data_IF_414902320206
#
_entry.id   IF_414902320206
#
_cell.length_a   1.000
_cell.length_b   1.000
_cell.length_c   1.000
_cell.angle_alpha   90.00
_cell.angle_beta   90.00
_cell.angle_gamma   90.00
#
_symmetry.space_group_name_H-M   'P 1'
#
loop_
_entity.id
_entity.type
_entity.pdbx_description
1 polymer ?
#
# COMPACT_ATOMS: atom_id res chain seq x y z
N UNK A 1 28.95 -15.43 -105.58
CA UNK A 1 30.22 -14.94 -104.51
C UNK A 1 29.50 -13.85 -103.21
N UNK A 2 28.65 -15.10 -102.28
CA UNK A 2 28.09 -14.41 -101.20
C UNK A 2 28.51 -14.69 -99.96
N UNK A 3 29.05 -13.76 -99.19
CA UNK A 3 29.95 -13.96 -98.07
C UNK A 3 29.14 -13.99 -96.84
N UNK A 4 29.27 -14.84 -96.36
CA UNK A 4 28.34 -15.17 -94.61
C UNK A 4 28.70 -13.97 -93.70
N UNK A 5 27.50 -13.34 -93.38
CA UNK A 5 27.71 -12.15 -92.11
C UNK A 5 27.40 -13.17 -91.08
N UNK A 6 29.04 -13.37 -90.01
CA UNK A 6 29.01 -13.82 -88.64
C UNK A 6 28.24 -12.44 -87.99
N UNK A 7 26.95 -12.98 -86.86
CA UNK A 7 26.41 -12.76 -85.64
C UNK A 7 26.96 -13.03 -84.32
N UNK A 8 27.61 -12.20 -83.94
CA UNK A 8 28.21 -11.70 -82.76
C UNK A 8 27.55 -11.91 -81.45
N UNK A 9 27.00 -12.83 -80.62
CA UNK A 9 26.23 -13.08 -79.71
C UNK A 9 26.83 -12.29 -77.77
N UNK A 10 26.68 -11.15 -77.78
CA UNK A 10 27.44 -10.48 -76.36
C UNK A 10 26.01 -11.09 -75.18
N UNK A 11 26.88 -11.94 -74.26
CA UNK A 11 26.16 -12.18 -73.34
C UNK A 11 26.80 -11.27 -72.39
N UNK A 12 25.62 -10.49 -71.70
CA UNK A 12 25.93 -9.62 -70.41
C UNK A 12 25.73 -10.73 -69.15
N UNK A 13 26.14 -10.72 -68.47
CA UNK A 13 26.34 -10.95 -67.42
C UNK A 13 25.97 -9.75 -65.92
N UNK A 14 24.38 -10.25 -65.86
CA UNK A 14 24.07 -9.52 -64.64
C UNK A 14 24.11 -9.78 -63.62
N UNK A 15 25.88 -9.00 -63.04
CA UNK A 15 25.87 -9.80 -61.36
C UNK A 15 24.90 -8.55 -59.91
N UNK A 16 23.81 -9.51 -59.65
CA UNK A 16 23.48 -8.99 -58.35
C UNK A 16 24.37 -9.10 -57.47
N UNK A 17 24.39 -7.71 -57.11
CA UNK A 17 25.02 -7.19 -55.56
C UNK A 17 23.97 -7.56 -54.61
N UNK A 18 23.74 -8.24 -54.01
CA UNK A 18 22.90 -8.41 -52.29
C UNK A 18 23.83 -7.74 -51.60
N UNK A 19 22.89 -6.00 -51.46
CA UNK A 19 23.24 -5.32 -50.29
C UNK A 19 22.64 -5.88 -49.18
N UNK A 20 23.79 -6.70 -48.65
CA UNK A 20 23.77 -7.05 -46.73
C UNK A 20 23.54 -5.95 -45.99
N UNK A 21 22.17 -5.30 -45.57
CA UNK A 21 21.92 -4.37 -44.75
C UNK A 21 22.48 -4.78 -43.29
N UNK A 22 22.84 -4.15 -43.31
CA UNK A 22 23.57 -4.04 -41.21
C UNK A 22 22.36 -4.16 -40.78
N UNK A 23 22.34 -5.30 -39.63
CA UNK A 23 21.53 -5.56 -38.83
C UNK A 23 22.19 -4.46 -37.73
N UNK A 24 20.83 -3.43 -37.85
CA UNK A 24 21.04 -2.41 -36.54
C UNK A 24 21.32 -3.01 -35.10
N UNK A 25 22.61 -2.93 -34.20
CA UNK A 25 22.62 -3.82 -33.40
C UNK A 25 21.73 -2.76 -31.92
N UNK A 26 20.25 -3.33 -31.57
CA UNK A 26 19.57 -2.59 -30.81
C UNK A 26 20.04 -2.61 -29.73
N UNK A 27 20.93 -1.44 -29.58
CA UNK A 27 21.47 -0.43 -27.92
C UNK A 27 20.36 -1.00 -26.90
N UNK A 28 21.29 -1.89 -25.84
CA UNK A 28 20.16 -2.37 -25.04
C UNK A 28 19.94 -1.08 -24.38
N UNK A 29 18.79 -0.91 -23.90
CA UNK A 29 17.53 0.35 -23.64
C UNK A 29 18.38 0.36 -21.79
N UNK A 30 18.63 1.64 -21.74
CA UNK A 30 18.75 1.58 -20.31
C UNK A 30 17.64 0.80 -19.32
N UNK A 31 18.35 0.09 -18.39
CA UNK A 31 17.50 -0.33 -17.59
C UNK A 31 17.01 -0.02 -16.56
N UNK A 32 15.90 0.17 -16.53
CA UNK A 32 14.58 0.99 -15.43
C UNK A 32 15.03 0.40 -14.42
N UNK A 33 15.65 1.42 -13.42
CA UNK A 33 15.75 1.33 -12.13
C UNK A 33 14.68 2.08 -11.09
N UNK A 34 13.98 1.47 -10.05
CA UNK A 34 12.66 1.87 -9.03
C UNK A 34 13.56 1.85 -7.76
N UNK A 35 13.34 3.09 -6.86
CA UNK A 35 13.50 3.02 -5.97
C UNK A 35 12.01 2.42 -4.91
N UNK A 36 12.32 1.90 -3.75
CA UNK A 36 11.27 2.02 -3.22
C UNK A 36 11.11 1.70 -1.65
N UNK A 37 10.90 3.04 -0.96
CA UNK A 37 11.11 3.67 0.41
C UNK A 37 9.95 3.15 0.77
N UNK A 38 10.15 2.25 1.77
CA UNK A 38 8.90 1.52 2.75
C UNK A 38 9.19 2.40 4.12
N UNK A 39 7.93 2.17 5.12
CA UNK A 39 7.70 3.17 6.17
C UNK A 39 7.99 1.91 7.38
N UNK A 40 8.06 0.79 7.04
CA UNK A 40 8.72 -0.50 8.31
C UNK A 40 7.75 -1.66 7.83
N UNK A 41 9.00 -2.41 7.64
CA UNK A 41 8.70 -3.96 6.81
C UNK A 41 8.76 -5.03 8.12
N UNK A 42 8.30 -4.68 9.55
CA UNK A 42 8.13 -5.87 10.07
C UNK A 42 6.26 -5.39 9.84
N UNK A 43 5.43 -5.02 9.64
CA UNK A 43 4.29 -4.44 9.12
C UNK A 43 4.13 -5.04 8.30
N UNK A 44 3.33 -6.23 8.30
CA UNK A 44 3.05 -7.51 7.14
C UNK A 44 2.16 -6.97 6.18
N UNK A 45 1.58 -5.40 6.13
CA UNK A 45 0.73 -5.00 4.94
C UNK A 45 1.80 -4.22 4.46
N UNK A 46 2.40 -3.37 4.93
CA UNK A 46 4.14 -3.00 4.19
C UNK A 46 5.09 -3.99 3.44
N UNK A 47 4.90 -5.42 4.05
CA UNK A 47 5.57 -6.17 2.95
C UNK A 47 5.27 -6.97 2.20
N UNK A 48 3.54 -7.14 2.53
CA UNK A 48 2.99 -7.63 1.01
C UNK A 48 2.85 -6.82 -0.25
N UNK A 49 2.77 -5.07 0.00
CA UNK A 49 2.79 -4.21 -1.01
C UNK A 49 4.31 -4.54 -1.41
N UNK A 50 5.27 -4.30 -0.72
CA UNK A 50 6.62 -4.96 -1.35
C UNK A 50 6.84 -5.87 -1.65
N UNK A 51 6.17 -6.62 -1.84
CA UNK A 51 6.42 -8.23 -2.88
C UNK A 51 5.56 -8.14 -3.73
N UNK A 52 5.07 -7.17 -3.95
CA UNK A 52 3.49 -7.17 -5.20
C UNK A 52 4.37 -6.08 -5.84
N UNK A 53 5.22 -4.96 -5.27
CA UNK A 53 6.08 -3.87 -6.13
C UNK A 53 7.18 -4.86 -6.76
N UNK A 54 7.50 -5.86 -5.95
CA UNK A 54 9.20 -6.50 -6.46
C UNK A 54 8.71 -7.56 -7.25
N UNK A 55 7.78 -8.57 -7.38
CA UNK A 55 7.19 -9.16 -8.39
C UNK A 55 7.09 -8.31 -9.65
N UNK A 56 5.94 -7.44 -9.33
CA UNK A 56 5.18 -6.85 -10.80
C UNK A 56 7.08 -6.41 -11.41
N UNK A 57 7.44 -5.76 -11.12
CA UNK A 57 8.43 -4.95 -11.37
C UNK A 57 9.69 -6.07 -12.25
N UNK A 58 10.05 -7.08 -11.13
CA UNK A 58 11.10 -8.16 -11.60
C UNK A 58 10.25 -9.16 -12.99
N UNK A 59 9.10 -9.15 -13.12
CA UNK A 59 8.53 -9.31 -14.52
C UNK A 59 8.47 -8.81 -15.75
N UNK A 60 8.87 -7.55 -15.54
CA UNK A 60 8.88 -6.81 -16.69
C UNK A 60 10.60 -6.57 -16.75
N UNK A 61 11.91 -7.42 -16.18
CA UNK A 61 12.74 -7.10 -16.16
C UNK A 61 13.70 -5.58 -15.34
N UNK A 62 12.64 -4.61 -14.49
CA UNK A 62 12.81 -3.41 -13.86
C UNK A 62 13.74 -4.20 -12.39
N UNK A 63 14.79 -3.18 -12.34
CA UNK A 63 15.86 -3.33 -10.75
C UNK A 63 14.68 -2.66 -9.71
N UNK A 64 14.65 -3.24 -8.43
CA UNK A 64 13.91 -2.72 -7.67
C UNK A 64 14.95 -2.22 -6.76
N UNK A 65 15.14 -1.03 -5.88
CA UNK A 65 16.18 -0.98 -4.94
C UNK A 65 15.48 -0.92 -3.49
N UNK A 66 15.29 -1.50 -2.56
CA UNK A 66 14.26 -1.51 -1.56
C UNK A 66 15.26 -1.19 -0.21
N UNK A 67 14.22 -0.10 0.61
CA UNK A 67 14.85 0.75 1.88
C UNK A 67 13.82 0.42 2.75
N UNK A 68 14.28 0.04 4.27
CA UNK A 68 13.33 0.37 5.24
C UNK A 68 13.52 0.90 6.04
N UNK A 69 12.32 2.11 6.38
CA UNK A 69 12.82 3.39 7.48
C UNK A 69 12.32 2.75 8.92
N UNK A 70 12.22 1.57 8.96
CA UNK A 70 12.05 1.15 10.48
C UNK A 70 11.15 1.87 11.24
N UNK A 71 10.36 2.42 10.92
CA UNK A 71 9.25 3.72 11.36
C UNK A 71 9.85 4.85 11.40
N UNK A 72 11.09 5.53 11.21
CA UNK A 72 11.80 6.59 11.65
C UNK A 72 12.18 7.42 10.39
N UNK A 73 11.52 8.51 10.40
CA UNK A 73 11.28 9.53 9.13
C UNK A 73 12.68 9.99 8.56
N UNK A 74 14.02 10.01 9.56
CA UNK A 74 15.20 11.02 9.70
C UNK A 74 15.71 10.14 8.54
N UNK A 75 15.65 8.97 9.09
CA UNK A 75 16.27 7.34 8.54
C UNK A 75 15.62 7.37 7.25
N UNK A 76 14.69 7.57 7.15
CA UNK A 76 14.11 7.60 5.36
C UNK A 76 14.16 8.66 4.34
N UNK A 77 14.64 9.80 4.92
CA UNK A 77 15.22 11.08 4.23
C UNK A 77 16.40 10.94 3.79
N UNK A 78 17.37 10.28 4.52
CA UNK A 78 18.65 10.07 4.13
C UNK A 78 18.43 9.18 3.61
N UNK A 79 17.64 7.66 3.52
CA UNK A 79 17.27 6.92 2.65
C UNK A 79 17.23 7.03 0.99
N UNK A 80 16.78 7.79 1.03
CA UNK A 80 15.77 8.73 -0.28
C UNK A 80 16.84 9.70 -0.96
N UNK A 81 17.47 10.30 -0.37
CA UNK A 81 18.48 11.15 -0.49
C UNK A 81 19.49 9.94 -1.25
N UNK A 82 19.89 8.85 -0.67
CA UNK A 82 20.92 7.52 -1.27
C UNK A 82 20.25 7.19 -2.86
N UNK A 83 19.04 7.23 -2.82
CA UNK A 83 18.29 6.31 -3.93
C UNK A 83 18.21 7.95 -5.03
N UNK A 84 17.79 8.61 -4.74
CA UNK A 84 18.52 10.15 -5.44
C UNK A 84 19.92 9.89 -6.16
N UNK A 85 20.88 10.19 -5.14
CA UNK A 85 22.11 9.99 -5.78
C UNK A 85 22.78 8.63 -6.57
N UNK A 86 21.77 7.30 -6.14
CA UNK A 86 22.75 6.32 -7.11
C UNK A 86 21.55 6.54 -8.49
N UNK A 87 20.92 7.67 -8.80
CA UNK A 87 20.10 7.76 -10.05
C UNK A 87 19.17 6.50 -10.65
N UNK A 88 18.11 6.86 -9.31
CA UNK A 88 16.69 5.96 -9.63
C UNK A 88 15.94 6.51 -10.58
N UNK A 89 15.27 5.78 -11.84
CA UNK A 89 14.02 6.00 -12.71
C UNK A 89 12.76 7.20 -12.02
N UNK A 90 12.45 6.69 -10.67
CA UNK A 90 11.20 7.09 -9.74
C UNK A 90 11.23 6.40 -8.82
N UNK A 91 10.14 7.24 -7.47
CA UNK A 91 10.47 6.32 -6.16
C UNK A 91 9.43 6.50 -6.04
N UNK A 92 9.05 5.23 -5.80
CA UNK A 92 7.22 4.42 -5.15
C UNK A 92 7.66 4.74 -3.44
N UNK A 93 7.35 5.26 -2.84
CA UNK A 93 7.37 6.06 -1.24
C UNK A 93 5.99 5.91 -1.16
N UNK A 94 6.82 5.22 0.62
CA UNK A 94 5.55 4.89 1.56
C UNK A 94 5.71 5.54 2.93
N UNK A 95 5.38 6.87 3.32
CA UNK A 95 6.05 7.64 4.41
C UNK A 95 5.86 7.14 5.43
N UNK A 96 7.39 6.93 6.34
CA UNK A 96 7.33 6.97 7.62
C UNK A 96 6.75 6.88 8.47
N UNK A 97 6.10 8.47 8.50
CA UNK A 97 5.35 9.16 9.46
C UNK A 97 4.94 10.28 8.89
N UNK A 98 4.04 11.44 9.49
CA UNK A 98 3.31 12.58 8.72
C UNK A 98 4.87 13.72 9.01
N UNK A 99 5.44 13.56 9.77
CA UNK A 99 6.80 14.57 10.15
C UNK A 99 7.43 14.46 9.00
N UNK A 100 8.30 15.07 7.91
CA UNK A 100 9.49 15.28 7.46
C UNK A 100 9.02 14.38 5.97
N UNK A 101 7.64 13.82 5.95
CA UNK A 101 7.58 13.52 4.95
C UNK A 101 7.36 14.25 3.30
N UNK A 102 7.00 15.34 3.41
CA UNK A 102 7.01 15.88 2.30
C UNK A 102 8.78 16.86 2.15
N UNK A 103 9.97 16.09 2.51
CA UNK A 103 11.31 16.48 2.24
C UNK A 103 11.64 15.91 1.55
N UNK A 104 11.40 14.56 1.33
CA UNK A 104 12.07 13.74 0.01
C UNK A 104 11.50 13.87 -1.45
N UNK A 105 9.83 14.45 -0.98
CA UNK A 105 9.26 14.25 -2.33
C UNK A 105 9.49 15.57 -2.62
N UNK A 106 9.94 16.46 -1.97
CA UNK A 106 10.79 17.73 -2.69
C UNK A 106 11.99 17.57 -3.42
N UNK A 107 12.99 17.07 -2.64
CA UNK A 107 14.44 16.53 -2.91
C UNK A 107 14.17 15.55 -4.17
N UNK A 108 13.51 14.58 -4.55
CA UNK A 108 13.45 13.56 -5.56
C UNK A 108 12.87 14.69 -6.49
N UNK A 109 11.39 15.65 -6.74
CA UNK A 109 11.26 16.72 -7.49
C UNK A 109 12.39 17.50 -8.22
N UNK A 110 13.17 18.27 -7.39
CA UNK A 110 14.29 19.05 -7.54
C UNK A 110 15.06 18.10 -8.70
N UNK A 111 15.57 16.94 -8.02
CA UNK A 111 16.01 15.54 -9.32
C UNK A 111 15.40 15.25 -10.31
N UNK A 112 14.11 15.78 -11.20
CA UNK A 112 13.60 15.36 -11.96
C UNK A 112 13.00 14.00 -11.60
N UNK A 113 12.65 12.99 -10.32
CA UNK A 113 12.36 11.85 -10.14
C UNK A 113 11.08 12.30 -10.05
N UNK A 114 10.14 11.75 -10.41
CA UNK A 114 8.61 11.28 -10.29
C UNK A 114 8.60 10.30 -8.68
N UNK A 115 7.57 10.70 -8.17
CA UNK A 115 7.58 10.22 -6.75
C UNK A 115 5.85 9.46 -6.93
N UNK A 116 5.90 8.14 -6.52
CA UNK A 116 4.55 7.69 -6.09
C UNK A 116 4.50 7.37 -5.10
N UNK A 117 3.47 8.19 -4.56
CA UNK A 117 3.32 7.87 -2.84
C UNK A 117 2.17 6.72 -3.02
N UNK A 118 2.49 6.00 -2.05
CA UNK A 118 1.38 4.46 -1.51
C UNK A 118 1.17 4.75 -0.59
N UNK A 119 -0.17 4.42 0.20
CA UNK A 119 -1.13 4.01 1.20
C UNK A 119 -1.00 5.43 2.33
N UNK A 120 0.19 6.06 2.30
CA UNK A 120 0.58 7.77 2.79
C UNK A 120 0.87 8.75 2.14
N UNK A 121 0.24 9.48 1.82
CA UNK A 121 0.76 10.90 1.14
C UNK A 121 1.39 11.82 1.70
N UNK A 122 2.27 12.46 1.62
CA UNK A 122 3.13 13.78 2.30
C UNK A 122 2.60 14.95 2.29
N UNK A 123 1.99 15.57 3.20
CA UNK A 123 1.53 16.49 3.82
C UNK A 123 2.02 17.78 2.79
N UNK A 124 1.41 18.90 2.35
CA UNK A 124 2.37 19.90 1.76
C UNK A 124 3.00 19.58 0.83
N UNK A 125 3.09 18.58 -0.02
CA UNK A 125 4.35 18.50 -0.84
C UNK A 125 4.17 16.80 -1.31
N UNK A 126 2.41 16.63 -2.13
CA UNK A 126 1.99 14.99 -2.40
C UNK A 126 3.01 14.76 -3.96
N UNK A 127 2.89 13.55 -4.02
CA UNK A 127 4.02 13.06 -5.02
C UNK A 127 3.29 13.24 -6.30
N UNK A 128 3.73 12.62 -6.96
CA UNK A 128 3.42 13.02 -8.63
C UNK A 128 1.67 12.03 -8.90
N UNK A 129 1.37 10.95 -7.99
CA UNK A 129 0.26 9.89 -8.04
C UNK A 129 0.11 9.63 -6.20
N UNK A 130 -1.03 9.90 -5.63
CA UNK A 130 -1.57 8.80 -4.59
C UNK A 130 -2.05 7.79 -4.49
N UNK A 131 -1.31 6.70 -4.37
CA UNK A 131 -2.27 5.29 -4.42
C UNK A 131 -2.87 4.87 -3.20
N UNK A 132 -4.20 4.64 -2.63
CA UNK A 132 -4.65 4.04 -1.46
C UNK A 132 -5.63 3.40 -1.07
N UNK A 133 -5.93 2.85 -0.07
CA UNK A 133 -7.32 2.84 0.11
C UNK A 133 -8.21 3.83 0.58
N UNK A 134 -9.60 4.08 -0.48
CA UNK A 134 -10.69 5.11 0.31
C UNK A 134 -11.12 4.35 1.60
N UNK A 135 -10.08 4.83 2.74
CA UNK A 135 -10.20 4.66 3.98
C UNK A 135 -11.60 5.57 4.59
N UNK A 136 -11.77 6.46 4.02
CA UNK A 136 -12.99 6.70 4.64
C UNK A 136 -14.18 6.05 4.23
N UNK A 137 -14.05 5.64 3.16
CA UNK A 137 -16.01 4.95 2.96
C UNK A 137 -15.76 3.66 3.60
N UNK A 138 -14.07 3.08 3.47
CA UNK A 138 -13.83 1.85 4.19
C UNK A 138 -14.41 1.86 5.62
N UNK A 139 -13.79 2.34 6.23
CA UNK A 139 -14.26 3.05 7.72
C UNK A 139 -15.93 2.98 8.78
N UNK A 140 -16.42 4.04 7.37
CA UNK A 140 -17.32 4.17 7.09
C UNK A 140 -18.00 2.74 7.05
N UNK A 141 -17.97 1.83 6.37
CA UNK A 141 -18.38 0.79 6.08
C UNK A 141 -18.45 -0.32 7.57
N UNK A 142 -17.14 0.06 7.90
CA UNK A 142 -16.85 -0.96 9.57
C UNK A 142 -17.64 -0.36 10.41
N UNK A 143 -18.20 0.72 10.38
CA UNK A 143 -18.86 1.49 11.62
C UNK A 143 -20.11 1.09 11.24
N UNK A 144 -20.91 1.28 9.99
CA UNK A 144 -21.68 1.12 9.69
C UNK A 144 -22.20 -0.63 10.38
N UNK A 145 -21.11 -1.66 9.71
CA UNK A 145 -20.99 -2.96 10.31
C UNK A 145 -21.13 -3.07 11.88
N UNK A 146 -20.64 -2.68 12.90
CA UNK A 146 -20.25 -2.24 14.19
C UNK A 146 -21.85 -1.76 14.70
N UNK A 147 -22.33 -0.82 14.02
CA UNK A 147 -23.74 -0.31 14.30
C UNK A 147 -24.46 -1.64 14.25
N UNK A 148 -24.53 -2.16 13.42
CA UNK A 148 -25.79 -3.33 12.97
C UNK A 148 -25.44 -3.93 13.84
N UNK A 149 -24.05 -5.02 14.37
CA UNK A 149 -23.97 -6.27 15.12
C UNK A 149 -24.07 -5.70 16.69
N UNK A 150 -23.75 -4.77 17.36
CA UNK A 150 -24.30 -4.11 18.27
C UNK A 150 -25.82 -3.47 18.43
N UNK A 151 -26.36 -3.80 17.64
CA UNK A 151 -28.11 -3.11 18.10
C UNK A 151 -28.22 -1.55 18.08
N UNK A 152 -26.92 -0.91 17.84
CA UNK A 152 -26.32 0.48 18.30
C UNK A 152 -26.41 1.16 19.60
N UNK A 153 -25.81 0.20 20.38
CA UNK A 153 -25.83 0.76 21.79
C UNK A 153 -24.07 -0.06 22.28
N UNK A 154 -23.26 0.45 22.68
CA UNK A 154 -22.31 0.33 23.78
C UNK A 154 -21.17 1.01 23.82
N UNK A 155 -20.23 0.84 24.32
CA UNK A 155 -19.18 1.55 24.54
C UNK A 155 -17.76 1.15 23.85
N UNK A 156 -17.67 2.18 22.82
CA UNK A 156 -16.68 2.30 22.17
C UNK A 156 -14.90 2.17 22.29
N UNK A 157 -14.02 1.71 22.26
CA UNK A 157 -12.52 2.56 22.64
C UNK A 157 -11.86 1.87 21.04
N UNK A 158 -11.04 3.02 20.81
CA UNK A 158 -10.16 3.30 19.90
C UNK A 158 -8.54 3.55 20.27
N UNK A 159 -8.36 2.32 19.54
CA UNK A 159 -6.67 2.18 18.89
C UNK A 159 -6.41 3.38 17.54
N UNK A 160 -6.02 3.94 17.90
CA UNK A 160 -6.00 4.88 17.17
C UNK A 160 -4.46 4.57 16.43
N UNK A 161 -4.32 4.64 14.88
CA UNK A 161 -2.54 5.12 14.42
C UNK A 161 -2.23 5.80 14.70
N UNK A 162 -0.63 6.29 14.24
CA UNK A 162 0.05 7.22 14.31
C UNK A 162 -0.54 8.53 13.30
N UNK A 163 -0.76 9.33 14.47
CA UNK A 163 -1.50 10.69 14.64
C UNK A 163 -0.90 11.39 13.12
N UNK A 164 -1.62 12.15 12.61
CA UNK A 164 -1.05 13.07 11.13
C UNK A 164 -1.06 12.17 9.95
N UNK A 165 -0.44 10.98 10.22
CA UNK A 165 -0.94 9.90 8.83
C UNK A 165 -2.19 10.20 8.01
N UNK A 166 -2.41 10.05 6.77
CA UNK A 166 -3.28 10.07 5.81
C UNK A 166 -4.35 8.92 6.23
N UNK A 167 -4.12 7.64 6.74
CA UNK A 167 -4.80 6.25 7.04
C UNK A 167 -5.45 6.53 8.15
N UNK A 168 -4.89 7.19 9.57
CA UNK A 168 -5.47 7.40 10.78
C UNK A 168 -6.81 8.31 10.56
N UNK A 169 -6.12 9.82 9.79
CA UNK A 169 -7.24 10.60 10.16
C UNK A 169 -8.62 10.18 8.73
N UNK A 170 -8.24 9.57 7.86
CA UNK A 170 -9.26 9.10 7.26
C UNK A 170 -10.20 7.88 7.36
N UNK A 171 -9.74 6.85 8.22
CA UNK A 171 -10.34 6.22 9.45
C UNK A 171 -11.28 6.59 10.14
N UNK A 172 -9.95 7.81 11.47
CA UNK A 172 -11.04 8.50 11.67
C UNK A 172 -12.36 9.30 11.37
N UNK A 173 -12.20 9.62 10.33
CA UNK A 173 -13.79 10.54 10.03
C UNK A 173 -14.50 9.39 9.34
N UNK A 174 -14.32 8.50 8.38
CA UNK A 174 -15.03 7.33 7.96
C UNK A 174 -15.55 6.84 9.42
N UNK A 175 -15.25 6.12 10.26
CA UNK A 175 -16.19 5.76 11.44
C UNK A 175 -16.59 6.22 12.46
N UNK A 176 -16.49 7.99 12.48
CA UNK A 176 -16.61 8.70 13.31
C UNK A 176 -18.10 9.42 12.87
N UNK A 177 -18.82 9.18 11.41
CA UNK A 177 -19.15 9.77 10.06
C UNK A 177 -20.61 8.55 10.66
N UNK A 178 -20.21 6.81 10.55
CA UNK A 178 -21.04 5.98 11.21
C UNK A 178 -21.56 5.78 12.22
N UNK A 179 -20.57 6.19 13.15
CA UNK A 179 -20.96 6.06 14.69
C UNK A 179 -21.94 7.37 15.18
N UNK A 180 -22.25 8.58 13.93
CA UNK A 180 -22.93 9.61 14.69
C UNK A 180 -24.58 9.28 13.87
N UNK A 181 -24.78 7.94 13.20
CA UNK A 181 -26.16 7.87 12.88
C UNK A 181 -26.51 6.36 13.63
N UNK A 182 -25.56 6.49 15.09
CA UNK A 182 -25.73 5.34 16.34
C UNK A 182 -25.73 6.08 17.50
N UNK A 183 -26.81 6.20 17.93
CA UNK A 183 -26.64 7.69 18.60
C UNK A 183 -26.10 7.21 20.53
N UNK A 184 -26.98 5.06 20.56
CA UNK A 184 -26.44 4.78 21.64
C UNK A 184 -24.93 3.87 21.73
N UNK A 185 -24.19 4.37 20.45
CA UNK A 185 -22.38 3.85 20.42
C UNK A 185 -21.93 5.05 20.69
N UNK A 186 -20.93 5.23 22.01
CA UNK A 186 -20.39 6.17 22.93
C UNK A 186 -19.31 6.23 22.73
N UNK A 187 -18.34 6.57 22.04
CA UNK A 187 -16.51 6.87 22.32
C UNK A 187 -16.05 7.20 23.46
N UNK A 188 -15.78 6.16 24.31
CA UNK A 188 -15.26 6.44 25.88
C UNK A 188 -13.63 6.51 25.95
N UNK A 189 -13.24 5.79 25.05
CA UNK A 189 -11.70 5.96 24.81
C UNK A 189 -10.96 6.29 23.51
N UNK A 190 -10.16 6.74 23.61
CA UNK A 190 -9.00 6.75 22.48
C UNK A 190 -7.63 7.14 22.43
N UNK A 191 -6.57 6.25 22.25
CA UNK A 191 -5.73 6.48 22.84
C UNK A 191 -4.25 5.98 20.85
N UNK A 192 -3.56 6.96 20.84
CA UNK A 192 -2.76 6.70 19.47
C UNK A 192 -1.33 5.14 20.36
N UNK A 193 -1.02 4.61 19.15
CA UNK A 193 -0.20 4.45 18.86
C UNK A 193 0.72 5.16 17.84
N UNK A 194 2.06 4.80 18.39
CA UNK A 194 3.49 5.38 17.58
C UNK A 194 3.72 4.42 16.39
N UNK A 195 4.07 3.59 16.36
CA UNK A 195 4.38 2.31 14.97
C UNK A 195 3.19 1.25 14.64
N UNK A 196 2.10 0.96 15.10
CA UNK A 196 0.92 0.56 14.59
C UNK A 196 1.15 -0.84 15.00
N UNK A 197 1.84 -1.47 16.05
CA UNK A 197 2.33 -2.80 16.74
C UNK A 197 1.72 -3.62 17.44
N UNK A 198 1.43 -4.38 17.50
CA UNK A 198 0.33 -5.48 18.27
C UNK A 198 1.01 -5.24 19.53
N UNK A 199 2.35 -5.18 20.09
CA UNK A 199 1.97 -4.61 21.70
C UNK A 199 2.33 -3.61 22.29
N UNK A 200 1.41 -2.43 21.19
CA UNK A 200 1.24 -1.01 21.45
C UNK A 200 -0.21 -1.62 21.95
N UNK A 201 -0.92 -2.01 21.17
CA UNK A 201 -2.46 -2.47 21.18
C UNK A 201 -2.67 -3.19 21.99
N UNK A 202 -2.28 -3.91 22.67
CA UNK A 202 -2.05 -4.49 23.68
C UNK A 202 -1.63 -3.59 24.98
N UNK A 203 -0.88 -2.98 25.54
CA UNK A 203 -0.70 -2.07 26.83
C UNK A 203 -1.61 -1.39 26.44
N UNK A 204 -1.63 -0.42 25.23
CA UNK A 204 -2.90 0.77 24.70
C UNK A 204 -4.40 -0.09 25.82
N UNK A 205 -4.85 -1.27 25.08
CA UNK A 205 -6.09 -1.86 25.41
C UNK A 205 -6.22 -2.33 26.87
N UNK A 206 -5.21 -2.78 27.45
CA UNK A 206 -5.16 -3.15 29.01
C UNK A 206 -5.16 -1.50 29.71
N UNK A 207 -5.04 -0.65 29.52
CA UNK A 207 -4.83 0.61 30.18
C UNK A 207 -6.54 0.92 29.64
N UNK A 208 -6.98 1.24 28.60
CA UNK A 208 -7.90 1.28 28.34
C UNK A 208 -9.05 0.42 29.49
N UNK A 209 -9.29 -1.12 29.47
CA UNK A 209 -9.87 -1.46 30.39
C UNK A 209 -9.66 -1.03 32.04
N UNK A 210 -8.90 -0.98 31.95
CA UNK A 210 -8.46 -0.78 33.65
C UNK A 210 -9.36 0.50 34.14
N UNK A 211 -9.89 1.45 33.41
CA UNK A 211 -10.15 2.49 32.87
C UNK A 211 -11.96 2.91 32.84
N UNK A 212 -11.85 1.85 32.07
CA UNK A 212 -13.43 2.02 31.25
C UNK A 212 -13.76 0.25 31.05
N UNK A 213 -13.98 -0.17 32.58
CA UNK A 213 -14.31 -1.79 32.69
C UNK A 213 -15.92 -2.33 31.52
N UNK A 214 -16.34 -1.23 31.29
CA UNK A 214 -17.45 -1.30 30.46
C UNK A 214 -17.34 -1.01 29.03
N UNK A 215 -16.11 -1.48 28.27
CA UNK A 215 -15.51 -1.48 27.03
C UNK A 215 -16.24 -2.80 26.23
N UNK A 216 -17.66 -2.52 25.30
CA UNK A 216 -18.42 -3.27 24.23
C UNK A 216 -17.71 -3.31 23.61
N UNK A 217 -16.98 -2.39 22.86
CA UNK A 217 -16.15 -2.42 21.20
C UNK A 217 -14.52 -1.82 21.25
N UNK A 218 -13.76 -2.73 20.66
CA UNK A 218 -12.94 -2.76 20.56
C UNK A 218 -12.54 -1.91 18.37
N UNK A 219 -12.22 -1.17 18.56
CA UNK A 219 -11.66 -0.33 17.02
C UNK A 219 -10.24 -0.27 17.09
N UNK A 220 -9.44 -1.56 16.43
CA UNK A 220 -7.93 -1.23 16.12
C UNK A 220 -7.77 -0.74 14.84
N UNK A 221 -7.35 0.27 14.72
CA UNK A 221 -6.79 1.21 13.10
C UNK A 221 -6.05 0.36 12.55
N UNK A 222 -5.61 -0.64 12.85
CA UNK A 222 -4.93 -1.72 11.86
C UNK A 222 -5.22 -2.84 12.68
N UNK A 223 -5.19 -4.09 11.24
CA UNK A 223 -5.28 -5.87 12.64
C UNK A 223 -4.44 -5.64 13.23
N UNK A 224 -3.04 -5.03 13.25
CA UNK A 224 -1.92 -5.25 14.50
C UNK A 224 -2.73 -4.62 15.95
N UNK A 225 -3.18 -3.25 15.74
CA UNK A 225 -3.56 -2.74 17.14
C UNK A 225 -4.80 -3.79 17.25
N UNK A 226 -5.58 -3.94 16.56
CA UNK A 226 -6.61 -5.13 16.77
C UNK A 226 -6.15 -5.89 17.70
N UNK A 227 -5.36 -6.98 17.09
CA UNK A 227 -4.99 -8.32 17.74
C UNK A 227 -4.72 -8.38 18.94
N UNK A 228 -3.44 -6.79 19.27
CA UNK A 228 -3.33 -6.52 20.73
C UNK A 228 -4.33 -6.65 21.47
N UNK A 229 -5.58 -5.83 21.17
CA UNK A 229 -6.26 -5.60 21.98
C UNK A 229 -7.17 -6.68 22.62
N UNK A 230 -7.56 -7.56 21.41
CA UNK A 230 -8.41 -9.09 21.40
C UNK A 230 -7.15 -10.08 21.98
N UNK A 231 -5.96 -9.44 22.37
CA UNK A 231 -5.30 -10.31 23.33
C UNK A 231 -6.01 -9.93 24.73
N UNK A 232 -5.59 -8.42 24.62
CA UNK A 232 -5.54 -7.88 26.14
C UNK A 232 -6.97 -8.16 26.58
N UNK A 233 -7.92 -8.39 26.12
CA UNK A 233 -9.68 -8.99 26.48
C UNK A 233 -9.06 -10.22 26.96
N UNK A 234 -8.88 -11.14 26.13
CA UNK A 234 -8.71 -12.46 26.79
C UNK A 234 -7.75 -13.05 27.77
N UNK A 235 -6.61 -11.88 28.10
CA UNK A 235 -5.63 -12.02 28.72
C UNK A 235 -6.78 -11.32 30.47
N UNK A 236 -7.69 -10.41 30.59
CA UNK A 236 -8.46 -10.00 31.13
C UNK A 236 -9.84 -10.66 31.60
N UNK A 237 -10.10 -11.83 31.08
CA UNK A 237 -11.11 -12.83 31.30
C UNK A 237 -12.04 -12.45 30.57
N UNK A 238 -12.27 -11.36 29.65
CA UNK A 238 -13.59 -10.68 28.67
C UNK A 238 -13.42 -11.07 27.22
N UNK A 239 -12.36 -12.03 27.15
CA UNK A 239 -12.25 -12.67 25.54
C UNK A 239 -13.41 -13.45 25.21
N UNK A 240 -14.21 -12.98 23.80
CA UNK A 240 -15.33 -13.19 23.42
C UNK A 240 -16.58 -12.52 23.46
N UNK A 241 -16.37 -11.87 24.82
CA UNK A 241 -17.87 -10.42 25.06
C UNK A 241 -17.65 -9.07 24.55
N UNK A 242 -16.06 -9.06 24.45
CA UNK A 242 -15.95 -7.72 23.85
C UNK A 242 -15.41 -7.89 22.22
N UNK A 243 -16.64 -6.39 21.17
CA UNK A 243 -16.07 -6.88 19.98
C UNK A 243 -14.83 -6.15 19.45
N UNK A 244 -14.39 -7.07 18.86
CA UNK A 244 -12.97 -6.59 18.34
C UNK A 244 -13.03 -6.56 16.52
N UNK A 245 -12.99 -5.19 16.40
CA UNK A 245 -12.79 -5.15 14.90
C UNK A 245 -11.16 -4.28 14.28
N UNK A 246 -11.04 -4.72 13.13
CA UNK A 246 -9.61 -4.20 12.40
C UNK A 246 -9.68 -3.94 10.92
N UNK A 247 -8.41 -3.54 10.90
CA UNK A 247 -8.26 -2.45 9.38
C UNK A 247 -7.01 -3.35 8.51
N UNK A 248 -6.93 -3.80 7.58
CA UNK A 248 -6.23 -4.03 6.41
C UNK A 248 -6.09 -5.13 6.11
N UNK A 249 -7.09 -6.29 6.83
CA UNK A 249 -7.02 -7.59 6.29
C UNK A 249 -5.86 -8.34 5.85
N UNK A 250 -4.68 -7.91 6.34
CA UNK A 250 -3.61 -9.01 6.64
C UNK A 250 -3.57 -9.86 7.31
N UNK A 251 -2.60 -11.31 6.72
CA UNK A 251 -2.59 -12.32 6.66
C UNK A 251 -3.45 -12.89 8.22
N UNK A 252 -2.34 -12.37 9.40
CA UNK A 252 -2.58 -12.18 10.34
C UNK A 252 -4.26 -11.68 11.19
N UNK A 253 -4.80 -11.12 10.47
CA UNK A 253 -5.84 -10.55 10.75
C UNK A 253 -7.30 -11.02 10.00
N UNK A 254 -6.86 -11.74 9.12
CA UNK A 254 -7.78 -12.89 8.02
C UNK A 254 -7.86 -13.70 8.81
N UNK A 255 -6.54 -14.60 9.51
CA UNK A 255 -6.76 -15.67 10.39
C UNK A 255 -7.57 -15.60 11.91
N UNK A 256 -7.36 -14.22 12.00
CA UNK A 256 -8.28 -13.65 13.83
C UNK A 256 -9.61 -13.63 13.43
N UNK A 257 -10.18 -13.15 12.31
CA UNK A 257 -11.29 -13.94 11.81
C UNK A 257 -11.72 -14.76 11.53
N UNK A 258 -10.75 -15.55 11.22
CA UNK A 258 -11.38 -16.98 10.49
C UNK A 258 -11.65 -17.94 12.14
N UNK A 259 -10.91 -17.39 12.78
CA UNK A 259 -10.76 -18.02 13.85
C UNK A 259 -12.27 -17.83 14.87
N UNK A 260 -12.53 -16.16 14.51
CA UNK A 260 -13.63 -15.21 15.66
C UNK A 260 -13.01 -14.48 16.31
N UNK A 261 -11.73 -14.43 16.55
CA UNK A 261 -10.93 -14.04 18.04
C UNK A 261 -10.97 -12.27 16.93
N UNK A 262 -10.99 -11.90 16.25
CA UNK A 262 -11.68 -10.59 15.12
C UNK A 262 -13.21 -10.97 14.72
N UNK A 263 -13.99 -10.09 15.10
CA UNK A 263 -15.30 -10.02 14.11
C UNK A 263 -15.72 -9.56 13.09
N UNK A 264 -14.66 -8.82 12.55
CA UNK A 264 -14.10 -8.04 11.04
C UNK A 264 -13.18 -7.60 10.95
N UNK A 265 -12.25 -7.37 10.19
CA UNK A 265 -11.83 -6.11 9.14
C UNK A 265 -11.92 -5.73 8.01
N UNK A 266 -11.47 -4.49 7.55
CA UNK A 266 -11.01 -4.35 6.44
C UNK A 266 -10.30 -4.92 5.48
N UNK A 267 -10.51 -5.85 4.83
CA UNK A 267 -9.41 -5.91 3.67
C UNK A 267 -8.72 -5.05 2.07
N UNK A 268 -7.66 -4.39 2.35
CA UNK A 268 -7.12 -3.75 1.84
C UNK A 268 -6.94 -4.64 0.53
N UNK A 269 -6.35 -3.83 -0.76
CA UNK A 269 -5.97 -4.32 -1.81
C UNK A 269 -4.12 -4.34 -1.79
N UNK A 270 -3.23 -4.42 -1.26
CA UNK A 270 -2.07 -4.71 -1.15
C UNK A 270 -1.57 -5.03 -2.34
N UNK A 271 -1.84 -5.88 -3.19
CA UNK A 271 -1.57 -6.56 -4.19
C UNK A 271 -1.38 -5.48 -5.38
N UNK A 272 -2.89 -5.18 -5.30
CA UNK A 272 -2.92 -4.41 -6.45
C UNK A 272 -2.22 -3.05 -6.12
N UNK A 273 -2.21 -2.31 -5.34
CA UNK A 273 -1.50 -1.36 -4.88
C UNK A 273 0.00 -0.96 -5.69
N UNK A 274 0.65 -2.85 -5.05
CA UNK A 274 1.78 -2.74 -5.74
C UNK A 274 2.10 -2.66 -7.34
N UNK A 275 1.29 -3.73 -7.81
CA UNK A 275 1.59 -3.71 -9.20
C UNK A 275 0.61 -1.73 -10.02
N UNK A 276 -0.37 -1.29 -9.28
CA UNK A 276 -0.61 -0.40 -9.49
C UNK A 276 0.48 1.45 -9.46
N UNK A 277 1.63 0.79 -7.93
CA UNK A 277 2.49 1.52 -7.77
C UNK A 277 3.81 1.41 -9.01
N UNK A 278 4.15 0.17 -9.62
CA UNK A 278 5.30 -0.33 -10.28
C UNK A 278 4.59 0.84 -11.73
N UNK A 279 2.92 0.48 -12.41
CA UNK A 279 2.64 1.04 -13.43
C UNK A 279 2.74 2.36 -13.19
N UNK A 280 2.21 2.77 -12.10
CA UNK A 280 2.12 4.86 -12.48
C UNK A 280 3.73 5.39 -12.64
N UNK A 281 4.63 4.51 -11.76
CA UNK A 281 6.29 4.71 -12.36
C UNK A 281 6.56 5.04 -13.25
N UNK A 282 6.52 4.09 -13.79
CA UNK A 282 6.20 3.50 -15.54
C UNK A 282 5.99 4.78 -15.97
N UNK A 283 4.62 4.83 -16.08
CA UNK A 283 3.80 5.90 -17.03
C UNK A 283 4.57 7.26 -16.59
N UNK A 284 4.98 7.27 -15.55
CA UNK A 284 5.69 8.84 -15.17
C UNK A 284 7.31 9.02 -16.09
N UNK A 285 7.91 7.79 -15.58
CA UNK A 285 9.50 7.87 -16.51
C UNK A 285 9.10 8.00 -17.94
N UNK A 286 7.63 7.35 -18.24
CA UNK A 286 7.47 7.45 -19.78
C UNK A 286 6.52 9.44 -20.31
N UNK A 287 6.97 10.38 -19.13
CA UNK A 287 5.95 11.52 -19.62
C UNK A 287 4.90 11.32 -19.46
N UNK A 288 3.77 9.65 -19.22
CA UNK A 288 2.40 9.75 -19.33
C UNK A 288 1.94 10.41 -18.69
N UNK A 289 0.25 10.81 -18.68
CA UNK A 289 -0.08 11.42 -17.60
C UNK A 289 -0.78 10.24 -16.76
N UNK A 290 -1.02 10.47 -15.50
CA UNK A 290 -1.30 9.77 -14.10
C UNK A 290 -2.37 10.37 -13.42
N UNK A 291 -3.45 9.71 -13.23
CA UNK A 291 -4.42 10.43 -12.07
C UNK A 291 -3.56 10.90 -10.70
N UNK A 292 -3.97 12.10 -10.34
CA UNK A 292 -3.20 12.47 -8.92
C UNK A 292 -3.59 11.77 -7.94
N UNK A 293 -4.70 10.95 -7.70
CA UNK A 293 -5.26 10.20 -6.66
C UNK A 293 -6.10 8.93 -7.20
N UNK A 294 -5.45 7.91 -6.93
CA UNK A 294 -5.74 6.63 -7.25
C UNK A 294 -6.38 5.85 -6.10
N UNK A 295 -7.50 6.11 -5.48
CA UNK A 295 -8.46 5.39 -4.21
C UNK A 295 -8.57 4.16 -4.88
N UNK A 296 -8.65 2.87 -3.63
CA UNK A 296 -8.78 1.70 -4.29
C UNK A 296 -10.09 1.27 -2.94
N UNK A 297 -11.29 0.50 -3.28
CA UNK A 297 -11.98 -0.08 -2.32
C UNK A 297 -11.28 -1.26 -1.61
N UNK A 298 -11.82 -1.46 -0.07
CA UNK A 298 -11.46 -2.09 0.89
C UNK A 298 -12.75 -2.83 0.78
N UNK A 299 -12.56 -4.20 1.36
CA UNK A 299 -13.53 -5.15 1.42
C UNK A 299 -13.81 -5.17 3.03
N UNK A 300 -15.13 -5.58 3.38
CA UNK A 300 -15.49 -5.96 4.80
C UNK A 300 -15.37 -7.53 4.39
N UNK A 301 -14.93 -7.64 5.25
CA UNK A 301 -14.40 -8.99 5.77
C UNK A 301 -14.20 -9.79 7.11
N UNK A 302 -15.53 -10.62 7.06
CA UNK A 302 -15.80 -11.04 8.43
C UNK A 302 -15.82 -12.81 8.17
N UNK A 303 -16.08 -13.37 8.95
CA UNK A 303 -16.00 -15.14 9.17
C UNK A 303 -16.85 -15.72 7.72
N UNK A 304 -18.11 -15.34 7.45
CA UNK A 304 -18.84 -15.33 6.30
C UNK A 304 -17.82 -15.65 4.90
N UNK A 305 -17.07 -14.67 4.98
CA UNK A 305 -16.40 -14.09 3.38
C UNK A 305 -14.81 -14.12 3.44
N UNK A 306 -13.97 -14.29 4.54
CA UNK A 306 -12.66 -14.47 4.64
C UNK A 306 -11.56 -15.72 3.96
N UNK A 307 -12.55 -16.71 3.76
CA UNK A 307 -11.90 -17.82 2.92
C UNK A 307 -11.53 -17.74 1.40
N UNK A 308 -11.83 -16.82 1.11
CA UNK A 308 -10.83 -16.59 0.14
C UNK A 308 -9.96 -15.56 -0.42
N UNK A 309 -9.97 -15.01 0.82
CA UNK A 309 -8.95 -14.18 1.07
C UNK A 309 -7.41 -14.49 1.50
N UNK A 310 -7.64 -15.40 2.49
CA UNK A 310 -6.83 -16.51 2.75
C UNK A 310 -6.03 -16.97 2.03
N UNK A 311 -6.61 -17.39 0.49
CA UNK A 311 -5.84 -17.91 -0.33
C UNK A 311 -5.60 -17.32 -1.43
N UNK A 312 -6.03 -16.14 -1.62
CA UNK A 312 -5.97 -15.74 -2.90
C UNK A 312 -5.83 -13.35 -1.81
N UNK A 313 -5.00 -13.32 -1.41
CA UNK A 313 -5.06 -11.49 -0.97
C UNK A 313 -4.99 -10.77 -1.85
N UNK A 314 -5.84 -9.77 -2.77
CA UNK A 314 -6.33 -8.61 -3.58
C UNK A 314 -5.09 -7.95 -3.38
#
# INVERSE_FOLDING_TARGET
MTRPRMITLAVSALTLLLAASPAQAQTPGKKVTIGLAVANLQANFFNQIKQSVERTAGAQGITVITVDAKGDSATQVSQIQDLIARGVDAIIYIPAGATAAAVPVRAARAAGIPVVNVDRNAAGAPGDTFIATDSVAAARTLGDYVCKQTGGKGNVAIIQGQLGTTPEQDRDKGFTQALAKCAGLKVVARQASTAWAQDEGFNIAQDMLQKNPDITVFFGRADALALGAAQATKVGGQGGKIMVVGFDGDTAGLQAVQSGTLAATMTQRTQYMGQLAVRSALDLINKKAVPKVQLQAATLTTRANVAPFLKNHP
#
